data_IF_930823957821
#
_entry.id   IF_930823957821
#
_cell.length_a   1.000
_cell.length_b   1.000
_cell.length_c   1.000
_cell.angle_alpha   90.00
_cell.angle_beta   90.00
_cell.angle_gamma   90.00
#
_symmetry.space_group_name_H-M   'P 1'
#
loop_
_entity.id
_entity.type
_entity.pdbx_description
1 polymer ?
#
# COMPACT_ATOMS: atom_id res chain seq x y z
N UNK A 1 57.66 -5.29 -0.80
CA UNK A 1 56.16 -5.14 -1.15
C UNK A 1 55.36 -5.71 -1.31
N UNK A 2 54.59 -6.00 0.23
CA UNK A 2 53.49 -6.66 0.69
C UNK A 2 52.11 -6.12 0.00
N UNK A 3 51.69 -6.59 -0.64
CA UNK A 3 50.73 -6.52 -1.19
C UNK A 3 49.41 -6.81 -0.55
N UNK A 4 48.51 -6.28 0.15
CA UNK A 4 46.86 -6.45 0.82
C UNK A 4 46.24 -6.55 -0.47
N UNK A 5 45.74 -7.53 -0.86
CA UNK A 5 44.76 -7.95 -1.66
C UNK A 5 43.54 -7.78 -0.92
N UNK A 6 42.75 -7.22 -1.26
CA UNK A 6 41.23 -6.82 -0.32
C UNK A 6 40.43 -7.71 -0.96
N UNK A 7 39.35 -8.61 -0.66
CA UNK A 7 38.52 -9.43 -1.77
C UNK A 7 37.04 -8.14 -1.38
N UNK A 8 36.73 -8.44 -2.51
CA UNK A 8 35.91 -7.77 -3.51
C UNK A 8 34.40 -7.49 -2.29
N UNK A 9 34.32 -6.48 -2.03
CA UNK A 9 32.40 -6.27 -1.36
C UNK A 9 31.56 -5.93 -2.64
N UNK A 10 31.26 -7.35 -2.55
CA UNK A 10 30.05 -8.23 -3.06
C UNK A 10 28.88 -7.29 -2.37
N UNK A 11 28.02 -5.99 -3.19
CA UNK A 11 27.22 -5.22 -2.36
C UNK A 11 26.27 -6.21 -2.15
N UNK A 12 25.33 -6.36 -1.36
CA UNK A 12 24.07 -7.41 -1.74
C UNK A 12 22.97 -6.19 -2.04
N UNK A 13 22.52 -6.11 -3.35
CA UNK A 13 21.47 -6.02 -4.28
C UNK A 13 20.55 -6.55 -4.54
N UNK A 14 20.59 -8.40 -4.04
CA UNK A 14 19.88 -8.95 -4.91
C UNK A 14 18.40 -8.56 -3.53
N UNK A 15 18.89 -8.26 -2.17
CA UNK A 15 17.44 -8.13 -1.57
C UNK A 15 15.92 -7.38 -1.94
N UNK A 16 16.44 -6.48 -2.43
CA UNK A 16 15.31 -5.45 -2.70
C UNK A 16 14.72 -6.13 -3.95
N UNK A 17 14.77 -6.64 -5.01
CA UNK A 17 14.34 -7.25 -5.77
C UNK A 17 13.54 -8.39 -5.81
N UNK A 18 14.09 -8.97 -4.91
CA UNK A 18 13.31 -10.48 -4.14
C UNK A 18 12.14 -10.16 -3.32
N UNK A 19 11.97 -9.08 -2.45
CA UNK A 19 11.38 -8.23 -1.66
C UNK A 19 10.17 -7.53 -2.36
N UNK A 20 10.43 -7.00 -3.67
CA UNK A 20 9.32 -6.10 -4.45
C UNK A 20 8.38 -7.82 -5.01
N UNK A 21 8.94 -8.52 -5.72
CA UNK A 21 8.37 -9.82 -6.49
C UNK A 21 7.55 -10.52 -5.25
N UNK A 22 7.83 -10.52 -4.31
CA UNK A 22 6.85 -11.16 -2.70
C UNK A 22 5.55 -10.28 -3.07
N UNK A 23 6.28 -9.13 -2.37
CA UNK A 23 4.75 -7.40 -2.76
C UNK A 23 3.97 -8.01 -3.43
N UNK A 24 4.31 -8.28 -5.27
CA UNK A 24 3.81 -8.01 -6.24
C UNK A 24 2.88 -9.51 -6.24
N UNK A 25 3.59 -10.82 -6.21
CA UNK A 25 2.81 -11.97 -5.88
C UNK A 25 1.41 -12.23 -4.84
N UNK A 26 1.98 -11.32 -3.71
CA UNK A 26 0.71 -11.09 -2.79
C UNK A 26 -0.18 -10.49 -3.28
N UNK A 27 -0.17 -9.29 -3.92
CA UNK A 27 -1.07 -8.27 -4.38
C UNK A 27 -1.96 -9.64 -5.34
N UNK A 28 -1.29 -9.79 -6.43
CA UNK A 28 -1.84 -10.25 -7.33
C UNK A 28 -2.65 -11.85 -6.76
N UNK A 29 -1.78 -12.60 -5.61
CA UNK A 29 -3.51 -13.48 -5.21
C UNK A 29 -4.47 -12.65 -4.82
N UNK A 30 -4.72 -11.58 -3.62
CA UNK A 30 -5.00 -10.65 -3.29
C UNK A 30 -6.72 -10.09 -4.83
N UNK A 31 -5.72 -9.41 -5.54
CA UNK A 31 -7.20 -9.13 -6.92
C UNK A 31 -7.31 -10.66 -7.65
N UNK A 32 -7.10 -11.76 -7.58
CA UNK A 32 -7.38 -12.79 -7.83
C UNK A 32 -8.66 -13.15 -7.28
N UNK A 33 -8.47 -13.18 -5.79
CA UNK A 33 -9.30 -13.49 -5.33
C UNK A 33 -10.93 -13.25 -4.99
N UNK A 34 -10.48 -11.76 -5.03
CA UNK A 34 -11.44 -10.26 -4.91
C UNK A 34 -12.05 -10.73 -6.55
N UNK A 35 -11.47 -10.89 -7.24
CA UNK A 35 -12.27 -10.70 -8.90
C UNK A 35 -12.89 -12.17 -9.01
N UNK A 36 -12.66 -13.05 -8.45
CA UNK A 36 -13.19 -14.51 -8.09
C UNK A 36 -15.05 -14.28 -7.94
N UNK A 37 -14.69 -13.38 -7.09
CA UNK A 37 -16.20 -13.80 -6.16
C UNK A 37 -17.33 -12.79 -6.46
N UNK A 38 -16.87 -11.86 -7.37
CA UNK A 38 -17.80 -10.95 -8.56
C UNK A 38 -17.32 -9.94 -8.61
N UNK A 39 -17.72 -9.17 -9.59
CA UNK A 39 -17.41 -7.65 -9.91
C UNK A 39 -17.45 -6.50 -8.46
N UNK A 40 -16.32 -5.82 -8.48
CA UNK A 40 -16.08 -4.97 -7.68
C UNK A 40 -15.72 -3.80 -8.62
N UNK A 41 -16.46 -2.74 -7.68
CA UNK A 41 -16.03 -1.18 -7.77
C UNK A 41 -14.41 -0.61 -7.59
N UNK A 42 -13.20 -0.33 -8.33
CA UNK A 42 -12.38 0.46 -7.73
C UNK A 42 -12.59 1.19 -6.95
N UNK A 43 -13.66 1.98 -6.47
CA UNK A 43 -14.33 3.01 -5.54
C UNK A 43 -14.11 2.05 -4.29
N UNK A 44 -14.94 0.97 -4.30
CA UNK A 44 -15.01 0.24 -2.64
C UNK A 44 -14.06 -0.33 -2.57
N UNK A 45 -12.63 -1.03 -3.34
CA UNK A 45 -11.34 -1.29 -3.18
C UNK A 45 -10.71 -0.45 -2.39
N UNK A 46 -10.55 0.75 -2.75
CA UNK A 46 -10.24 1.88 -2.28
C UNK A 46 -10.42 2.43 -1.01
N UNK A 47 -12.22 2.24 -0.63
CA UNK A 47 -12.71 2.48 0.60
C UNK A 47 -12.49 1.96 1.60
N UNK A 48 -12.72 0.33 1.42
CA UNK A 48 -12.13 -0.89 1.95
C UNK A 48 -10.07 -0.60 2.98
N UNK A 49 -9.49 -0.07 1.66
CA UNK A 49 -8.11 0.05 2.06
C UNK A 49 -7.78 0.88 3.09
N UNK A 50 -8.82 2.40 2.92
CA UNK A 50 -8.72 3.91 3.82
C UNK A 50 -9.18 2.99 5.05
N UNK A 51 -10.45 2.69 5.11
CA UNK A 51 -11.33 2.64 6.38
C UNK A 51 -9.94 1.69 7.61
N UNK A 52 -9.49 0.58 7.11
CA UNK A 52 -8.61 -0.08 7.43
C UNK A 52 -7.31 0.21 7.97
N UNK A 53 -6.71 1.61 6.98
CA UNK A 53 -5.83 2.01 7.17
C UNK A 53 -5.96 2.78 8.92
N UNK A 54 -7.14 3.65 8.46
CA UNK A 54 -7.53 4.39 9.61
C UNK A 54 -7.70 3.94 10.76
N UNK A 55 -8.10 2.13 10.83
CA UNK A 55 -8.25 1.65 11.87
C UNK A 55 -6.70 1.58 12.35
N UNK A 56 -5.83 0.93 11.50
CA UNK A 56 -4.80 0.56 11.70
C UNK A 56 -3.76 1.57 12.54
N UNK A 57 -4.36 2.90 11.92
CA UNK A 57 -3.54 4.28 12.59
C UNK A 57 -4.53 4.79 14.08
N UNK A 58 -5.32 4.35 14.40
CA UNK A 58 -6.38 4.93 15.30
C UNK A 58 -6.57 6.30 15.05
N UNK A 59 -7.29 6.28 14.15
CA UNK A 59 -7.83 7.17 13.29
C UNK A 59 -6.86 8.38 13.08
N UNK A 60 -5.64 8.25 13.42
CA UNK A 60 -4.58 9.42 12.91
C UNK A 60 -4.27 9.20 11.54
N UNK A 61 -5.27 10.50 10.56
CA UNK A 61 -5.19 10.48 9.09
C UNK A 61 -3.40 10.54 9.05
N UNK A 62 -2.30 11.31 9.20
CA UNK A 62 -1.30 12.07 8.75
C UNK A 62 -0.59 10.05 8.64
N UNK A 63 -0.83 9.04 9.56
CA UNK A 63 -0.48 7.94 9.70
C UNK A 63 -1.03 6.80 8.83
N UNK A 64 -1.79 6.93 8.62
CA UNK A 64 -2.58 5.77 7.78
C UNK A 64 -2.43 6.78 6.19
N UNK A 65 -1.86 7.85 5.58
CA UNK A 65 -1.67 8.37 4.90
C UNK A 65 -0.36 7.50 4.31
N UNK A 66 0.39 7.23 5.41
CA UNK A 66 1.83 7.23 4.78
C UNK A 66 1.73 5.68 5.18
N UNK A 67 0.86 4.79 5.49
CA UNK A 67 0.68 3.27 4.91
C UNK A 67 0.24 3.07 3.48
N UNK A 68 -0.73 4.13 3.37
CA UNK A 68 -1.04 4.08 1.61
C UNK A 68 -0.50 4.48 0.58
N UNK A 69 1.08 5.50 1.42
CA UNK A 69 1.89 6.05 -0.19
C UNK A 69 1.06 7.36 -0.20
N UNK A 70 0.43 7.56 0.08
CA UNK A 70 -0.59 9.09 0.07
C UNK A 70 -0.08 10.12 1.05
N UNK A 71 -0.50 11.72 0.67
CA UNK A 71 0.40 12.61 1.39
C UNK A 71 -1.39 12.67 2.33
N UNK A 72 -1.20 13.09 3.65
CA UNK A 72 -1.81 13.49 4.17
C UNK A 72 -3.43 14.62 3.80
N UNK A 73 -2.86 15.18 2.76
CA UNK A 73 -3.84 16.25 1.98
C UNK A 73 -4.97 15.16 1.26
N UNK A 74 -4.25 14.33 0.56
CA UNK A 74 -4.93 13.43 -0.49
C UNK A 74 -5.75 12.85 0.26
N UNK A 75 -5.37 12.34 1.60
CA UNK A 75 -6.42 11.19 2.35
C UNK A 75 -7.57 12.19 2.89
N UNK A 76 -6.76 13.19 3.03
CA UNK A 76 -8.32 13.86 3.91
C UNK A 76 -9.58 14.45 2.52
N UNK A 77 -8.97 14.73 1.59
CA UNK A 77 -9.92 14.93 0.37
C UNK A 77 -10.75 13.89 -0.14
N UNK A 78 -9.95 12.25 -0.21
CA UNK A 78 -10.71 11.40 -0.45
C UNK A 78 -11.56 10.80 0.61
N UNK A 79 -11.74 11.09 2.03
CA UNK A 79 -12.02 11.14 3.49
C UNK A 79 -13.67 12.13 3.32
N UNK A 80 -13.54 13.12 2.64
CA UNK A 80 -14.40 14.45 2.44
C UNK A 80 -14.94 13.69 1.37
N UNK A 81 -14.46 13.48 0.15
CA UNK A 81 -15.25 12.71 -0.59
C UNK A 81 -16.36 11.31 -0.10
N UNK A 82 -15.79 10.73 0.25
CA UNK A 82 -16.48 9.56 0.99
C UNK A 82 -17.54 9.95 1.58
N UNK A 83 -17.45 10.59 2.66
CA UNK A 83 -19.00 11.34 3.62
C UNK A 83 -19.74 12.04 2.93
N UNK A 84 -19.13 12.53 1.66
CA UNK A 84 -20.17 13.40 0.89
C UNK A 84 -21.04 12.23 -0.31
N UNK A 85 -20.68 11.35 -0.56
CA UNK A 85 -21.29 10.49 -1.67
C UNK A 85 -22.10 9.63 -0.64
N UNK A 86 -21.57 9.06 0.94
CA UNK A 86 -22.33 8.32 1.65
C UNK A 86 -23.71 9.40 2.06
N UNK A 87 -23.71 10.53 2.16
CA UNK A 87 -25.10 11.73 2.43
C UNK A 87 -25.61 11.37 1.36
N UNK A 88 -25.18 11.02 -0.21
CA UNK A 88 -26.30 11.57 -1.03
C UNK A 88 -27.08 10.35 -1.59
N UNK A 89 -27.06 9.30 -0.78
CA UNK A 89 -27.52 7.92 -1.08
C UNK A 89 -28.17 7.75 0.32
N UNK A 90 -28.98 8.27 1.14
CA UNK A 90 -29.28 8.14 2.18
C UNK A 90 -31.30 9.03 1.77
#
# INVERSE_FOLDING_TARGET
AIGIRMPDVESPSVGLAQQDNASHDQLLAVAQRTLQRGPVRLSQIEEVYIEVAMQLSENNISRAATLLGLSRAQLDYRLKKMSLDESSTQ
#
